data_IF_903822971679
#
_entry.id   IF_903822971679
#
_cell.length_a   1.000
_cell.length_b   1.000
_cell.length_c   1.000
_cell.angle_alpha   90.00
_cell.angle_beta   90.00
_cell.angle_gamma   90.00
#
_symmetry.space_group_name_H-M   'P 1'
#
loop_
_entity.id
_entity.type
_entity.pdbx_description
1 polymer ?
#
# COMPACT_ATOMS: atom_id res chain seq x y z
N UNK A 1 7.55 -33.78 6.20
CA UNK A 1 7.90 -33.47 5.17
C UNK A 1 7.49 -34.44 4.22
N UNK A 2 7.37 -34.21 2.68
CA UNK A 2 6.62 -34.48 1.73
C UNK A 2 7.63 -33.95 0.82
N UNK A 3 8.45 -34.88 0.03
CA UNK A 3 9.10 -34.87 -1.37
C UNK A 3 8.50 -35.73 -2.47
N UNK A 4 8.69 -35.13 -3.68
CA UNK A 4 7.43 -35.49 -4.62
C UNK A 4 8.28 -35.14 -6.07
N UNK A 5 8.59 -36.69 -6.78
CA UNK A 5 8.97 -35.93 -8.40
C UNK A 5 7.69 -35.05 -8.83
N UNK A 6 8.38 -34.02 -9.51
CA UNK A 6 7.23 -33.08 -10.06
C UNK A 6 6.70 -33.59 -11.58
N UNK A 7 7.19 -34.27 -11.70
CA UNK A 7 6.80 -35.04 -13.88
C UNK A 7 5.86 -36.34 -13.01
N UNK A 8 6.38 -37.06 -12.42
CA UNK A 8 5.89 -38.56 -12.13
C UNK A 8 4.79 -38.68 -11.14
N UNK A 9 4.60 -37.48 -10.57
CA UNK A 9 3.97 -37.29 -9.30
C UNK A 9 4.19 -38.14 -7.95
N UNK A 10 5.20 -39.19 -8.25
CA UNK A 10 5.65 -40.21 -7.27
C UNK A 10 6.20 -39.42 -5.79
N UNK A 11 5.96 -39.70 -5.11
CA UNK A 11 6.49 -39.78 -3.69
C UNK A 11 8.09 -40.57 -3.74
N UNK A 12 8.98 -39.63 -3.61
CA UNK A 12 10.60 -40.02 -3.21
C UNK A 12 10.81 -39.88 -1.95
N UNK A 13 10.11 -39.19 -0.85
CA UNK A 13 10.21 -39.37 0.88
C UNK A 13 8.77 -38.66 1.27
N UNK A 14 8.70 -39.29 2.21
CA UNK A 14 7.49 -38.86 3.42
C UNK A 14 7.78 -38.86 4.82
N UNK A 15 8.11 -37.93 5.97
CA UNK A 15 8.30 -37.71 6.99
C UNK A 15 6.94 -37.24 7.72
N UNK A 16 6.23 -37.68 8.43
CA UNK A 16 5.25 -36.92 9.08
C UNK A 16 4.66 -35.99 8.31
N UNK A 17 4.09 -36.57 6.95
CA UNK A 17 3.51 -35.71 5.90
C UNK A 17 2.03 -35.26 6.06
N UNK A 18 1.07 -36.12 6.38
CA UNK A 18 -0.55 -35.51 6.81
C UNK A 18 -0.57 -34.57 7.92
N UNK A 19 0.92 -34.45 8.77
CA UNK A 19 0.60 -33.53 10.09
C UNK A 19 0.08 -31.85 9.28
N UNK A 20 -0.58 -31.39 10.18
CA UNK A 20 -1.04 -30.38 9.99
C UNK A 20 -0.21 -29.28 10.42
N UNK A 21 0.48 -28.79 9.56
CA UNK A 21 1.67 -26.77 10.64
C UNK A 21 0.36 -25.97 9.83
N UNK A 22 0.66 -24.66 10.27
CA UNK A 22 0.80 -22.98 9.91
C UNK A 22 1.32 -22.65 8.56
N UNK A 23 1.06 -22.67 7.47
CA UNK A 23 1.81 -22.09 6.39
C UNK A 23 2.30 -21.32 5.90
N UNK A 24 2.40 -20.59 7.39
CA UNK A 24 2.75 -18.63 6.81
C UNK A 24 2.83 -18.37 5.56
N UNK A 25 4.29 -17.80 5.24
CA UNK A 25 4.32 -17.13 3.95
C UNK A 25 4.49 -18.05 3.11
N UNK A 26 4.04 -19.43 2.94
CA UNK A 26 3.94 -20.34 2.10
C UNK A 26 2.82 -20.32 1.50
N UNK A 27 1.22 -19.98 2.06
CA UNK A 27 0.36 -19.16 2.26
C UNK A 27 0.41 -18.53 0.42
N UNK A 28 0.62 -17.58 0.60
CA UNK A 28 1.11 -16.85 -0.91
C UNK A 28 1.37 -17.22 -2.04
N UNK A 29 1.84 -18.81 -2.43
CA UNK A 29 1.57 -19.13 -3.47
C UNK A 29 0.47 -19.70 -3.65
N UNK A 30 -0.83 -20.45 -2.75
CA UNK A 30 -2.09 -20.48 -3.15
C UNK A 30 -3.04 -19.37 -3.65
N UNK A 31 -2.61 -17.68 -3.13
CA UNK A 31 -2.99 -16.99 -3.29
C UNK A 31 -2.62 -15.96 -4.47
N UNK A 32 -1.26 -16.06 -5.18
CA UNK A 32 -0.61 -15.50 -6.17
C UNK A 32 -1.25 -16.79 -7.07
N UNK A 33 -1.51 -17.82 -6.63
CA UNK A 33 -1.96 -18.90 -8.03
C UNK A 33 -3.63 -18.68 -8.25
N UNK A 34 -4.15 -18.47 -7.38
CA UNK A 34 -5.33 -18.31 -7.44
C UNK A 34 -6.02 -16.97 -8.47
N UNK A 35 -5.19 -15.87 -7.71
CA UNK A 35 -5.28 -14.08 -8.77
C UNK A 35 -4.56 -14.57 -10.01
N UNK A 36 -3.65 -15.62 -9.84
CA UNK A 36 -3.19 -15.45 -11.57
C UNK A 36 -4.14 -16.56 -12.55
N UNK A 37 -4.53 -17.55 -11.77
CA UNK A 37 -5.77 -18.07 -12.68
C UNK A 37 -6.71 -17.51 -12.93
N UNK A 38 -7.26 -16.63 -11.60
CA UNK A 38 -8.51 -15.64 -11.88
C UNK A 38 -8.36 -14.54 -13.01
N UNK A 39 -7.37 -13.69 -13.36
CA UNK A 39 -7.35 -12.59 -13.61
C UNK A 39 -6.20 -12.68 -14.88
N UNK A 40 -5.42 -13.76 -14.96
CA UNK A 40 -3.90 -13.76 -15.77
C UNK A 40 -2.66 -13.18 -15.36
N UNK A 41 -1.76 -13.22 -16.39
CA UNK A 41 -0.32 -12.43 -15.81
C UNK A 41 -0.49 -10.89 -16.36
N UNK A 42 -1.62 -10.48 -16.87
CA UNK A 42 -1.51 -9.24 -17.25
C UNK A 42 -2.62 -8.07 -17.15
N UNK A 43 -2.91 -8.69 -15.38
CA UNK A 43 -3.90 -7.60 -15.10
C UNK A 43 -2.88 -6.78 -14.28
N UNK A 44 -3.61 -5.59 -14.68
CA UNK A 44 -3.49 -3.98 -13.89
C UNK A 44 -4.29 -3.44 -13.21
N UNK A 45 -3.79 -2.88 -11.66
CA UNK A 45 -4.38 -2.56 -11.03
C UNK A 45 -4.51 -0.62 -11.91
N UNK A 46 -5.62 0.11 -11.42
CA UNK A 46 -5.96 1.50 -12.51
C UNK A 46 -6.02 2.40 -11.47
N UNK A 47 -5.35 3.19 -11.00
CA UNK A 47 -5.49 4.22 -10.14
C UNK A 47 -5.90 5.26 -11.01
N UNK A 48 -7.25 6.59 -11.19
CA UNK A 48 -7.64 6.89 -11.81
C UNK A 48 -7.60 8.24 -11.57
N UNK A 49 -7.24 9.76 -12.23
CA UNK A 49 -7.40 11.40 -11.73
C UNK A 49 -8.50 11.59 -12.53
N UNK A 50 -9.31 12.31 -11.35
CA UNK A 50 -10.79 12.86 -11.73
C UNK A 50 -10.42 14.41 -11.22
N UNK A 51 -11.79 15.17 -12.03
CA UNK A 51 -11.68 16.87 -11.65
C UNK A 51 -13.30 16.88 -10.96
N UNK A 52 -13.72 17.18 -9.64
CA UNK A 52 -14.88 17.45 -9.82
C UNK A 52 -15.23 18.81 -9.54
N UNK A 53 -16.00 19.13 -10.07
CA UNK A 53 -16.63 20.96 -9.95
C UNK A 53 -17.73 21.14 -8.77
N UNK A 54 -17.81 22.13 -7.91
CA UNK A 54 -18.97 22.03 -7.03
C UNK A 54 -20.05 23.20 -7.88
N UNK A 55 -20.70 22.57 -7.84
CA UNK A 55 -22.19 23.49 -8.36
C UNK A 55 -22.98 24.46 -7.36
N UNK A 56 -22.59 24.56 -6.02
CA UNK A 56 -22.73 25.09 -5.26
C UNK A 56 -22.42 26.54 -5.15
N UNK A 57 -21.71 27.24 -5.53
CA UNK A 57 -21.23 28.83 -5.25
C UNK A 57 -20.94 29.42 -6.09
N UNK A 58 -21.34 30.48 -6.59
CA UNK A 58 -20.99 31.16 -7.22
C UNK A 58 -19.65 31.51 -7.84
N UNK A 59 -18.23 31.08 -7.31
CA UNK A 59 -17.02 30.49 -7.75
C UNK A 59 -17.21 29.27 -7.41
N UNK A 60 -16.98 28.47 -9.42
CA UNK A 60 -16.16 27.32 -9.45
C UNK A 60 -15.34 26.65 -8.64
N UNK A 61 -15.23 26.09 -7.37
CA UNK A 61 -13.95 25.37 -7.07
C UNK A 61 -13.90 24.02 -7.03
N UNK A 62 -12.73 23.57 -7.82
CA UNK A 62 -12.28 22.59 -7.96
C UNK A 62 -11.55 21.42 -7.05
N UNK A 63 -12.10 20.27 -7.09
CA UNK A 63 -11.01 19.16 -6.09
C UNK A 63 -10.86 18.25 -7.32
N UNK A 64 -9.23 18.21 -7.24
CA UNK A 64 -8.91 17.02 -7.89
C UNK A 64 -9.21 15.56 -7.10
N UNK A 65 -9.58 14.37 -7.48
CA UNK A 65 -10.16 13.32 -7.15
C UNK A 65 -9.28 12.14 -7.59
N UNK A 66 -8.56 11.28 -6.84
CA UNK A 66 -7.85 9.95 -7.13
C UNK A 66 -8.85 8.61 -6.59
N UNK A 67 -9.14 7.97 -7.77
CA UNK A 67 -9.98 7.14 -7.57
C UNK A 67 -8.89 5.78 -7.08
N UNK A 68 -8.83 5.22 -6.01
CA UNK A 68 -7.69 3.72 -5.82
C UNK A 68 -8.38 2.81 -6.24
N UNK A 69 -7.80 1.42 -6.27
CA UNK A 69 -8.52 0.38 -7.01
C UNK A 69 -7.86 -0.50 -5.90
N UNK A 70 -6.45 -0.77 -5.48
CA UNK A 70 -6.22 -1.56 -4.16
C UNK A 70 -4.64 -1.29 -4.72
N UNK A 71 -3.97 -0.88 -5.30
CA UNK A 71 -2.64 -1.09 -5.90
C UNK A 71 -1.49 -1.24 -4.89
N UNK A 72 -1.18 -2.19 -4.68
CA UNK A 72 -0.02 -1.79 -3.58
C UNK A 72 1.93 -1.65 -4.11
N UNK A 73 1.82 -1.10 -5.72
CA UNK A 73 2.91 -0.25 -5.62
C UNK A 73 2.73 0.52 -5.81
N UNK A 74 1.86 1.78 -5.67
CA UNK A 74 1.67 2.56 -5.46
C UNK A 74 2.53 3.86 -4.42
N UNK A 75 3.70 4.32 -5.09
CA UNK A 75 4.74 5.09 -4.23
C UNK A 75 5.32 3.98 -3.64
N UNK A 76 5.54 3.03 -3.81
CA UNK A 76 6.35 2.19 -3.11
C UNK A 76 7.99 1.77 -2.94
N UNK A 77 9.03 2.45 -2.33
CA UNK A 77 10.11 2.02 -2.07
C UNK A 77 10.64 0.90 -2.80
N UNK A 78 9.91 -0.14 -3.25
CA UNK A 78 10.86 -1.18 -4.23
C UNK A 78 10.60 -0.46 -5.40
N UNK A 79 10.03 0.53 -5.81
CA UNK A 79 9.51 1.31 -7.24
C UNK A 79 10.29 2.80 -7.11
N UNK A 80 11.09 3.00 -6.67
CA UNK A 80 11.15 4.32 -6.40
C UNK A 80 11.24 5.41 -7.98
N UNK A 81 11.86 4.72 -9.14
CA UNK A 81 12.20 5.77 -10.33
C UNK A 81 10.58 5.49 -10.99
N UNK A 82 9.48 4.66 -10.88
CA UNK A 82 8.23 4.32 -11.08
C UNK A 82 7.52 5.46 -10.42
N UNK A 83 7.68 5.79 -9.33
CA UNK A 83 7.23 6.73 -8.47
C UNK A 83 7.48 8.09 -8.95
N UNK A 84 8.71 8.98 -9.50
CA UNK A 84 8.78 10.00 -9.58
C UNK A 84 8.23 10.17 -11.10
N UNK A 85 8.34 8.88 -12.04
CA UNK A 85 8.11 9.07 -13.00
C UNK A 85 6.00 9.17 -12.90
N UNK A 86 5.29 8.50 -12.23
CA UNK A 86 4.14 8.66 -11.85
C UNK A 86 3.69 10.47 -11.91
N UNK A 87 4.27 10.85 -10.91
CA UNK A 87 4.03 11.97 -10.31
C UNK A 87 3.93 12.87 -11.99
N UNK A 88 5.36 12.64 -12.27
CA UNK A 88 5.37 13.88 -13.12
C UNK A 88 4.28 13.64 -14.23
N UNK A 89 4.03 12.25 -14.24
CA UNK A 89 2.90 11.98 -15.77
C UNK A 89 1.38 12.51 -15.25
N UNK A 90 1.10 12.14 -14.04
CA UNK A 90 0.10 13.03 -13.28
C UNK A 90 0.15 13.87 -13.59
N UNK A 91 1.22 14.80 -13.39
CA UNK A 91 1.51 16.40 -13.05
C UNK A 91 1.39 17.10 -14.67
N UNK A 92 1.76 16.14 -15.81
CA UNK A 92 1.66 16.26 -16.81
C UNK A 92 -0.14 16.41 -17.47
N UNK A 93 -0.69 15.35 -17.00
CA UNK A 93 -2.09 14.87 -17.69
C UNK A 93 -3.02 16.13 -16.60
N UNK A 94 -2.56 16.57 -15.56
CA UNK A 94 -3.56 17.06 -15.20
C UNK A 94 -3.27 19.24 -15.77
N UNK A 95 -2.04 18.77 -15.95
CA UNK A 95 -1.61 20.64 -16.65
C UNK A 95 -2.32 20.73 -17.85
N UNK A 96 -2.14 19.24 -19.04
CA UNK A 96 -2.28 19.29 -20.54
C UNK A 96 -4.01 19.06 -20.58
N UNK A 97 -4.69 18.89 -19.40
CA UNK A 97 -6.05 19.29 -19.44
C UNK A 97 -6.59 20.60 -18.94
N UNK A 98 -5.90 21.44 -18.94
CA UNK A 98 -5.90 22.85 -18.54
C UNK A 98 -5.85 23.37 -16.82
N UNK A 99 -5.83 22.61 -16.20
CA UNK A 99 -5.85 22.66 -14.21
C UNK A 99 -4.53 22.59 -14.14
N UNK A 100 -4.23 23.51 -12.98
CA UNK A 100 -3.51 24.43 -12.35
C UNK A 100 -3.49 24.65 -10.89
N UNK A 101 -4.56 24.73 -10.98
CA UNK A 101 -5.04 24.42 -9.03
C UNK A 101 -6.54 23.95 -9.01
N UNK A 102 -6.27 23.51 -8.03
CA UNK A 102 -7.74 23.11 -7.05
C UNK A 102 -7.95 23.55 -5.82
N UNK A 103 -8.60 24.58 -5.61
CA UNK A 103 -9.36 25.20 -4.40
C UNK A 103 -9.90 25.05 -3.34
N UNK A 104 -10.73 23.47 -3.99
CA UNK A 104 -10.90 22.71 -2.55
C UNK A 104 -9.70 21.67 -2.31
N UNK A 105 -8.87 21.20 -2.95
CA UNK A 105 -7.57 20.44 -2.31
C UNK A 105 -7.69 19.17 -3.11
N UNK A 106 -7.59 18.27 -2.45
CA UNK A 106 -7.39 16.73 -3.20
C UNK A 106 -8.37 16.01 -2.29
N UNK A 107 -9.13 15.68 -3.00
CA UNK A 107 -10.11 14.39 -2.54
C UNK A 107 -9.46 12.75 -2.67
N UNK A 108 -9.42 11.48 -1.82
CA UNK A 108 -8.86 10.26 -2.21
C UNK A 108 -10.33 9.50 -1.91
N UNK A 109 -10.89 8.82 -3.05
CA UNK A 109 -11.85 7.91 -3.47
C UNK A 109 -11.29 6.46 -3.05
N UNK A 110 -11.67 6.37 -1.57
CA UNK A 110 -11.12 4.69 -1.25
C UNK A 110 -12.12 3.83 -0.69
N UNK A 111 -13.08 3.98 -1.59
CA UNK A 111 -14.42 3.17 -1.52
C UNK A 111 -14.33 1.64 -2.53
N UNK A 112 -13.27 1.45 -2.99
CA UNK A 112 -13.34 0.48 -3.89
C UNK A 112 -13.11 -0.85 -3.02
N UNK A 113 -12.55 -0.57 -1.86
CA UNK A 113 -12.11 -1.84 -0.49
C UNK A 113 -12.80 -1.25 0.63
N UNK A 114 -12.91 -1.87 1.89
CA UNK A 114 -13.05 -1.93 2.91
C UNK A 114 -11.40 -1.69 3.96
N UNK A 115 -11.06 -0.97 4.41
CA UNK A 115 -10.17 -0.88 5.30
C UNK A 115 -10.10 -1.54 6.72
N UNK A 116 -9.78 -3.01 6.46
CA UNK A 116 -10.16 -3.79 7.55
C UNK A 116 -8.80 -4.60 8.10
N UNK A 117 -8.29 -4.48 9.26
CA UNK A 117 -7.36 -5.66 9.97
C UNK A 117 -8.39 -6.68 10.19
N UNK A 118 -7.66 -7.93 9.20
CA UNK A 118 -7.94 -9.25 9.77
C UNK A 118 -8.16 -9.49 11.02
N UNK A 119 -9.34 -10.12 11.61
CA UNK A 119 -9.31 -10.50 12.95
C UNK A 119 -8.33 -11.11 13.84
N UNK A 120 -7.86 -12.26 13.05
CA UNK A 120 -6.46 -13.41 13.27
C UNK A 120 -5.53 -12.12 13.35
N UNK A 121 -5.39 -11.06 12.90
CA UNK A 121 -3.80 -10.31 13.31
C UNK A 121 -3.57 -10.32 14.72
N UNK A 122 -2.45 -10.50 15.37
CA UNK A 122 -2.25 -10.14 16.43
C UNK A 122 -1.70 -9.11 16.81
N UNK A 123 -1.68 -8.44 17.89
CA UNK A 123 -1.63 -7.10 18.31
C UNK A 123 0.26 -7.10 18.11
N UNK A 124 0.58 -8.22 18.16
CA UNK A 124 2.33 -8.02 18.11
C UNK A 124 3.04 -7.57 16.31
N UNK A 125 2.04 -7.82 15.58
CA UNK A 125 1.82 -7.86 13.81
C UNK A 125 1.45 -6.30 13.30
N UNK A 126 0.29 -5.76 14.38
CA UNK A 126 0.04 -4.47 13.93
C UNK A 126 0.92 -3.57 14.10
N UNK A 127 1.26 -2.93 13.40
CA UNK A 127 2.08 -1.49 13.27
C UNK A 127 3.94 -1.91 12.93
N UNK A 128 3.91 -3.18 12.28
CA UNK A 128 4.61 -3.78 11.77
C UNK A 128 5.00 -3.44 10.16
N UNK A 129 6.01 -2.98 9.18
CA UNK A 129 5.98 -2.91 7.98
C UNK A 129 5.29 -4.16 7.07
N UNK A 130 5.04 -5.41 7.85
CA UNK A 130 4.36 -6.26 7.08
C UNK A 130 3.35 -6.68 7.50
N UNK A 131 2.55 -5.90 8.71
CA UNK A 131 1.00 -5.74 9.56
C UNK A 131 0.64 -4.39 8.96
N UNK A 132 0.78 -4.59 7.75
CA UNK A 132 0.05 -3.22 6.98
C UNK A 132 -1.53 -3.47 6.21
N UNK A 133 -2.56 -3.17 6.84
CA UNK A 133 -3.82 -3.46 6.03
C UNK A 133 -3.88 -2.72 4.16
N UNK A 134 -4.50 -3.73 3.72
CA UNK A 134 -4.28 -3.39 2.22
C UNK A 134 -5.74 -2.07 2.06
N UNK A 135 -5.68 -1.43 1.37
CA UNK A 135 -7.06 -0.53 1.28
C UNK A 135 -7.09 -0.44 -0.34
N UNK A 136 -8.27 0.64 -0.50
CA UNK A 136 -8.54 1.08 -2.41
C UNK A 136 -7.31 1.60 -2.72
N UNK A 137 -6.25 3.09 -1.53
CA UNK A 137 -5.14 3.38 -1.82
C UNK A 137 -4.30 3.27 -1.27
N UNK A 138 -3.10 2.25 -1.30
CA UNK A 138 -2.04 2.43 -0.80
C UNK A 138 -1.09 3.27 -1.43
N UNK A 139 -0.57 3.96 -0.27
CA UNK A 139 0.68 5.04 -0.70
C UNK A 139 2.38 4.81 0.53
N UNK A 140 3.46 4.70 -0.47
CA UNK A 140 4.46 5.04 0.70
C UNK A 140 4.12 3.34 1.40
N UNK A 141 3.60 2.31 0.62
CA UNK A 141 3.66 0.71 1.00
C UNK A 141 2.36 1.52 2.61
N UNK A 142 1.76 2.26 2.59
CA UNK A 142 1.34 2.83 4.06
C UNK A 142 2.27 3.25 5.36
N UNK A 143 3.37 2.55 4.76
CA UNK A 143 4.06 3.39 6.25
C UNK A 143 4.85 4.60 6.63
N UNK A 144 5.69 5.09 7.42
CA UNK A 144 6.50 5.54 7.64
C UNK A 144 7.76 5.45 8.31
N UNK A 145 8.77 6.02 7.90
CA UNK A 145 10.31 5.50 9.05
C UNK A 145 10.26 6.65 9.63
N UNK A 146 10.37 6.69 10.86
CA UNK A 146 10.83 7.68 11.84
C UNK A 146 12.32 7.34 12.12
N UNK A 147 13.33 8.61 11.94
CA UNK A 147 14.48 8.79 12.15
C UNK A 147 15.09 9.54 13.63
N UNK A 148 15.15 8.97 14.82
CA UNK A 148 15.10 9.15 15.96
C UNK A 148 17.23 9.14 16.69
N UNK A 149 17.28 10.25 16.60
CA UNK A 149 18.72 10.42 17.95
C UNK A 149 18.65 9.94 19.28
N UNK A 150 19.47 9.76 19.92
CA UNK A 150 19.52 9.28 21.51
C UNK A 150 21.12 10.15 21.96
N UNK A 151 21.22 11.06 23.00
CA UNK A 151 22.34 11.39 23.57
C UNK A 151 23.41 10.34 23.91
N UNK A 152 22.61 9.21 24.91
CA UNK A 152 23.42 8.49 24.88
C UNK A 152 22.22 7.25 25.50
N UNK A 153 23.20 5.76 25.79
CA UNK A 153 21.97 5.21 26.08
C UNK A 153 21.19 5.15 27.46
N UNK A 154 19.91 4.42 27.24
CA UNK A 154 19.02 4.97 28.01
C UNK A 154 18.34 6.34 28.02
N UNK A 155 18.55 7.12 27.20
CA UNK A 155 18.08 8.93 27.08
C UNK A 155 17.07 8.73 26.24
N UNK A 156 16.48 9.53 26.42
CA UNK A 156 14.73 9.77 26.06
C UNK A 156 15.43 10.14 24.24
N UNK A 157 14.67 9.47 23.07
CA UNK A 157 14.89 9.91 21.47
C UNK A 157 14.22 10.77 21.45
N UNK A 158 15.04 11.31 20.52
CA UNK A 158 14.03 12.46 19.91
C UNK A 158 13.93 12.49 18.70
N UNK A 159 12.51 12.27 17.70
CA UNK A 159 12.65 11.97 16.31
C UNK A 159 13.02 13.36 15.81
N UNK A 160 13.97 13.58 14.41
CA UNK A 160 14.59 14.46 13.58
C UNK A 160 13.75 14.48 12.38
N UNK A 161 13.29 13.40 11.71
CA UNK A 161 13.01 13.46 10.47
C UNK A 161 11.65 12.39 10.52
N UNK A 162 10.41 12.21 9.46
CA UNK A 162 9.64 11.79 9.18
C UNK A 162 9.88 11.44 7.50
N UNK A 163 9.77 9.96 7.41
CA UNK A 163 9.85 9.87 6.04
C UNK A 163 8.29 9.05 5.45
N UNK A 164 7.69 9.38 4.15
CA UNK A 164 7.11 10.78 3.85
C UNK A 164 6.89 11.90 4.80
N UNK A 165 7.48 12.99 4.35
CA UNK A 165 7.18 13.89 5.26
C UNK A 165 5.61 14.67 5.71
N UNK A 166 4.89 13.99 6.95
CA UNK A 166 3.99 14.48 6.88
C UNK A 166 3.64 15.38 7.97
N UNK A 167 2.47 16.33 7.57
CA UNK A 167 2.10 17.49 8.21
C UNK A 167 2.12 16.71 9.41
N UNK A 168 2.33 17.98 10.93
CA UNK A 168 2.27 17.91 12.21
C UNK A 168 0.74 17.51 12.83
N UNK A 169 -0.12 17.49 12.14
CA UNK A 169 -1.17 17.23 12.64
C UNK A 169 -1.93 15.89 12.57
N UNK A 170 -0.62 15.20 11.82
CA UNK A 170 -0.83 13.69 11.47
C UNK A 170 -0.19 12.71 12.72
N UNK A 171 0.83 13.08 12.68
CA UNK A 171 1.33 12.33 14.14
C UNK A 171 2.04 13.10 14.43
N UNK A 172 1.04 13.14 15.94
CA UNK A 172 2.11 13.62 17.31
C UNK A 172 2.84 12.61 17.94
N UNK A 173 4.06 13.09 17.94
CA UNK A 173 5.25 11.91 18.74
C UNK A 173 5.20 12.63 20.40
N UNK A 174 4.54 12.32 21.26
CA UNK A 174 5.17 12.62 22.82
C UNK A 174 5.72 12.29 23.08
N UNK A 175 7.21 12.72 23.54
CA UNK A 175 8.18 12.45 24.16
C UNK A 175 8.17 11.67 25.61
#
# INVERSE_FOLDING_TARGET
>A
IHVMDYEQGTTLYAYDADRLLIPASIQKLLSTGAVMERFGPDYQFKTALGVCKSKSQAISKKSLIIYGSGDPSLGSHFFPDETARMFTEWTQAITRNGYNTFENGIVVDATATDWLIPDEWTWNDIGNYYGVPPGAINFFDNTCVLHYKTSAPYTKANVYKIEPDLPDTFLKIKP
#
